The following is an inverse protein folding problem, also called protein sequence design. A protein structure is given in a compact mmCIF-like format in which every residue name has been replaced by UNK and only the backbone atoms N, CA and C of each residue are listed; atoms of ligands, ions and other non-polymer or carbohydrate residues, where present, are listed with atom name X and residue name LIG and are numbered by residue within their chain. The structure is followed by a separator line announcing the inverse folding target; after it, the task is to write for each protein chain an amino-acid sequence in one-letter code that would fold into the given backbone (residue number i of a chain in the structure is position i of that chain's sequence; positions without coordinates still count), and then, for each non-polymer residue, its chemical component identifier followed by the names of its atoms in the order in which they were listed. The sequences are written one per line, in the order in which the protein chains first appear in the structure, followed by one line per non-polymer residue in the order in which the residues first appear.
data_IF_580760001627
#
_entry.id   IF_580760001627
#
_cell.length_a   1.000
_cell.length_b   1.000
_cell.length_c   1.000
_cell.angle_alpha   90.00
_cell.angle_beta   90.00
_cell.angle_gamma   90.00
#
_symmetry.space_group_name_H-M   'P 1'
#
loop_
_entity.id
_entity.type
_entity.pdbx_description
1 polymer ?
#
# COMPACT_ATOMS: atom_id res chain seq x y z
N UNK A 1 -4.95 18.44 0.34
CA UNK A 1 -6.07 18.43 1.02
C UNK A 1 -5.86 17.41 2.27
N UNK A 2 -6.40 17.98 3.65
CA UNK A 2 -6.34 17.40 4.77
C UNK A 2 -6.68 15.73 4.59
N UNK A 3 -8.18 15.66 4.17
CA UNK A 3 -8.80 14.28 3.34
C UNK A 3 -7.72 13.71 2.42
N UNK A 4 -6.61 14.12 1.77
CA UNK A 4 -6.03 13.45 1.27
C UNK A 4 -5.10 13.16 1.52
N UNK A 5 -3.97 13.51 2.47
CA UNK A 5 -3.44 12.99 3.50
C UNK A 5 -3.82 11.71 4.34
N UNK A 6 -5.11 11.76 4.98
CA UNK A 6 -5.91 10.82 5.65
C UNK A 6 -5.71 9.73 5.17
N UNK A 7 -5.95 9.94 3.91
CA UNK A 7 -6.28 8.58 2.94
C UNK A 7 -5.02 8.19 2.64
N UNK A 8 -4.24 8.90 2.55
CA UNK A 8 -2.63 8.32 2.16
C UNK A 8 -2.14 7.96 3.45
N UNK A 9 -2.19 8.19 4.61
CA UNK A 9 -1.84 7.72 5.65
C UNK A 9 -2.64 6.01 5.55
N UNK A 10 -4.12 6.45 5.28
CA UNK A 10 -4.34 5.08 5.65
C UNK A 10 -3.86 4.12 4.79
N UNK A 11 -3.75 4.38 3.49
CA UNK A 11 -3.33 3.90 2.78
C UNK A 11 -1.61 3.14 2.97
N UNK A 12 -0.65 3.66 3.35
CA UNK A 12 0.74 3.57 4.00
C UNK A 12 0.78 2.82 5.28
N UNK A 13 -0.57 2.74 6.32
CA UNK A 13 -0.79 2.12 7.06
C UNK A 13 -1.32 0.49 7.07
N UNK A 14 -1.58 0.52 5.64
CA UNK A 14 -2.48 -0.55 5.16
C UNK A 14 -1.20 -1.56 4.67
N UNK A 15 -0.27 -1.08 3.76
CA UNK A 15 0.53 -2.00 2.93
C UNK A 15 1.67 -2.06 4.47
N UNK A 16 1.73 -1.34 4.89
CA UNK A 16 2.64 -1.45 6.09
C UNK A 16 2.23 -2.78 6.85
N UNK A 17 1.35 -2.71 7.29
CA UNK A 17 0.60 -3.94 8.13
C UNK A 17 0.29 -5.04 6.98
N UNK A 18 0.15 -5.16 6.00
CA UNK A 18 0.13 -6.18 5.26
C UNK A 18 1.36 -7.06 5.11
N UNK A 19 2.58 -5.95 4.61
CA UNK A 19 3.92 -6.32 4.34
C UNK A 19 4.20 -7.05 5.55
N UNK A 20 4.04 -6.68 6.97
CA UNK A 20 4.82 -6.99 8.31
C UNK A 20 3.94 -8.38 8.16
N UNK A 21 2.40 -8.59 8.43
CA UNK A 21 1.69 -9.86 8.51
C UNK A 21 2.29 -11.04 7.37
N UNK A 22 2.90 -10.63 6.18
CA UNK A 22 3.47 -11.84 5.21
C UNK A 22 5.39 -11.95 5.68
N UNK A 23 5.93 -10.70 6.31
CA UNK A 23 7.00 -10.85 7.07
C UNK A 23 7.54 -12.50 8.15
N UNK A 24 6.26 -11.85 9.20
CA UNK A 24 6.16 -12.50 10.15
C UNK A 24 5.48 -14.08 10.15
N UNK A 25 4.93 -14.42 8.73
CA UNK A 25 4.52 -15.78 8.64
C UNK A 25 5.67 -16.37 7.66
N UNK A 26 6.55 -15.79 6.93
CA UNK A 26 7.68 -16.27 5.84
C UNK A 26 8.63 -16.69 7.64
N UNK A 27 8.83 -15.47 8.56
CA UNK A 27 9.07 -15.84 9.83
C UNK A 27 9.36 -17.15 10.37
N UNK A 28 8.27 -17.56 10.92
CA UNK A 28 7.41 -18.55 11.16
C UNK A 28 7.73 -19.67 10.43
N UNK A 29 7.64 -19.40 9.25
CA UNK A 29 7.37 -21.21 8.39
C UNK A 29 9.21 -21.02 7.72
N UNK A 30 10.23 -20.19 8.78
CA UNK A 30 11.68 -20.58 8.18
C UNK A 30 12.33 -20.48 6.95
N UNK A 31 10.99 -19.32 6.54
CA UNK A 31 11.23 -19.11 4.59
C UNK A 31 12.01 -17.86 4.92
N UNK A 32 12.49 -17.39 3.58
CA UNK A 32 13.01 -16.01 3.51
C UNK A 32 12.17 -15.13 3.50
N UNK A 33 12.74 -13.63 4.46
CA UNK A 33 11.85 -12.65 4.76
C UNK A 33 12.15 -11.60 3.68
N UNK A 34 10.71 -11.54 2.84
CA UNK A 34 10.63 -10.58 1.67
C UNK A 34 9.88 -8.94 2.20
N UNK A 35 10.20 -8.17 1.57
CA UNK A 35 9.50 -6.97 1.17
C UNK A 35 8.53 -7.13 0.38
N UNK A 36 7.97 -7.99 -0.53
CA UNK A 36 7.34 -8.16 -1.94
C UNK A 36 6.11 -9.28 -1.49
N UNK A 37 4.86 -8.77 -1.54
CA UNK A 37 3.67 -9.53 -1.72
C UNK A 37 3.19 -10.00 -2.95
N UNK A 38 3.15 -11.50 -3.09
CA UNK A 38 2.08 -11.85 -3.79
C UNK A 38 0.48 -10.69 -4.66
N UNK A 39 0.59 -10.52 -5.69
CA UNK A 39 -1.24 -10.25 -5.43
C UNK A 39 -1.97 -11.65 -5.68
N UNK A 40 -1.54 -12.40 -5.86
CA UNK A 40 -2.47 -13.93 -5.95
C UNK A 40 -2.60 -14.42 -4.69
N UNK A 41 -2.00 -13.94 -3.54
CA UNK A 41 -2.16 -14.55 -2.36
C UNK A 41 -3.16 -13.44 -1.00
N UNK A 42 -2.96 -12.52 -1.68
CA UNK A 42 -4.38 -11.32 -1.11
C UNK A 42 -5.74 -12.34 -1.39
N UNK A 43 -6.43 -11.86 0.05
CA UNK A 43 -7.96 -12.25 -0.16
C UNK A 43 -8.42 -10.92 -1.25
N UNK A 44 -9.65 -11.61 -1.34
CA UNK A 44 -10.65 -10.45 -2.28
C UNK A 44 -10.33 -9.20 -1.21
N UNK A 45 -10.50 -9.23 0.24
CA UNK A 45 -10.82 -7.75 0.54
C UNK A 45 -9.44 -6.76 0.42
N UNK A 46 -8.47 -7.87 0.72
CA UNK A 46 -7.14 -7.42 1.14
C UNK A 46 -6.76 -6.53 -0.20
N UNK A 47 -7.56 -7.37 -1.73
CA UNK A 47 -7.34 -6.72 -2.73
C UNK A 47 -8.03 -5.34 -3.09
N UNK A 48 -8.78 -5.59 -2.50
CA UNK A 48 -9.75 -4.14 -2.47
C UNK A 48 -9.52 -3.17 -1.93
N UNK A 49 -8.81 -3.14 -0.60
CA UNK A 49 -8.36 -2.51 0.08
C UNK A 49 -6.26 -1.73 -0.53
N UNK A 50 -5.84 -2.63 -1.27
CA UNK A 50 -4.95 -2.35 -2.02
C UNK A 50 -5.27 -1.37 -2.37
N UNK A 51 -6.30 -1.64 -3.77
CA UNK A 51 -6.50 -0.90 -4.79
C UNK A 51 -6.89 0.45 -4.49
N UNK A 52 -7.69 0.66 -3.32
CA UNK A 52 -8.15 1.62 -2.67
C UNK A 52 -6.83 2.86 -2.45
N UNK A 53 -5.96 1.87 -1.88
CA UNK A 53 -4.66 2.84 -1.29
C UNK A 53 -3.86 2.82 -2.75
N UNK A 54 -3.72 2.15 -4.01
CA UNK A 54 -2.78 2.78 -4.72
C UNK A 54 -3.70 4.19 -5.45
N UNK A 55 -4.68 3.87 -5.55
CA UNK A 55 -5.44 4.99 -6.24
C UNK A 55 -5.29 6.37 -5.14
N UNK A 56 -5.36 6.07 -4.16
CA UNK A 56 -4.92 7.63 -2.85
C UNK A 56 -3.49 8.03 -3.43
N UNK A 57 -2.59 6.65 -3.72
CA UNK A 57 -0.96 7.52 -3.78
C UNK A 57 -1.36 7.98 -5.05
N UNK A 58 -1.94 7.50 -6.40
CA UNK A 58 -2.24 8.21 -7.45
C UNK A 58 -2.51 9.64 -7.96
N UNK A 59 -3.43 9.76 -6.91
CA UNK A 59 -4.37 10.93 -6.82
C UNK A 59 -3.66 11.93 -6.70
N UNK A 60 -2.64 11.47 -5.51
CA UNK A 60 -1.36 12.58 -4.71
C UNK A 60 -0.71 12.77 -5.43
N UNK A 61 -0.06 11.69 -6.55
CA UNK A 61 1.02 12.43 -6.89
C UNK A 61 0.87 12.98 -8.19
N UNK A 62 -0.72 12.93 -8.81
CA UNK A 62 -1.46 13.90 -10.02
C UNK A 62 -1.28 14.72 -9.30
N UNK A 63 -2.10 15.55 -8.41
CA UNK A 63 -1.80 16.62 -7.43
C UNK A 63 -0.35 16.91 -7.19
N UNK A 64 0.20 16.27 -6.89
CA UNK A 64 2.08 17.00 -6.95
C UNK A 64 2.59 17.35 -8.10
N UNK A 65 2.59 16.28 -9.22
CA UNK A 65 3.04 17.01 -10.36
C UNK A 65 2.16 17.75 -11.09
N UNK A 66 0.70 18.40 -10.50
CA UNK A 66 0.19 19.59 -11.72
C UNK A 66 0.92 20.97 -10.75
N UNK A 67 0.74 20.85 -9.14
CA UNK A 67 1.56 21.64 -8.23
C UNK A 67 2.52 22.09 -8.78
N UNK A 68 3.76 20.96 -8.86
CA UNK A 68 5.19 21.51 -9.22
C UNK A 68 5.46 21.76 -10.59
N UNK A 69 4.77 21.58 -11.96
CA UNK A 69 4.56 21.21 -12.98
C UNK A 69 5.94 20.73 -13.51
N UNK A 70 5.52 18.65 -12.38
CA UNK A 70 6.47 17.76 -12.65
C UNK A 70 5.74 17.30 -14.30
N UNK A 71 6.74 17.48 -15.33
CA UNK A 71 6.58 16.55 -16.41
C UNK A 71 7.74 16.31 -17.60
#
# INVERSE_FOLDING_TARGET
SLEGAERLEEAFRFFFALRLKHQLRALEEGKEVSNRVLWSSLSPGERRKALEGFRAIAEMQESTANRFQLR
#
